data_IF_226695570535
#
_entry.id   IF_226695570535
#
_cell.length_a   1.000
_cell.length_b   1.000
_cell.length_c   1.000
_cell.angle_alpha   90.00
_cell.angle_beta   90.00
_cell.angle_gamma   90.00
#
_symmetry.space_group_name_H-M   'P 1'
#
loop_
_entity.id
_entity.type
_entity.pdbx_description
1 polymer ?
#
# COMPACT_ATOMS: atom_id res chain seq x y z
N UNK A 1 -1.93 -20.08 0.34
CA UNK A 1 -2.77 -19.45 0.76
C UNK A 1 -3.28 -18.06 -0.71
N UNK A 2 -3.90 -18.33 -1.07
CA UNK A 2 -4.62 -17.52 -2.74
C UNK A 2 -5.32 -16.21 -1.68
N UNK A 3 -4.92 -15.22 -1.65
CA UNK A 3 -5.44 -14.21 -0.28
C UNK A 3 -6.36 -13.54 -2.03
N UNK A 4 -7.51 -13.44 -2.21
CA UNK A 4 -8.19 -12.88 -2.85
C UNK A 4 -7.61 -10.81 -3.03
N UNK A 5 -7.20 -10.22 -4.11
CA UNK A 5 -6.95 -9.23 -3.89
C UNK A 5 -8.40 -8.49 -4.17
N UNK A 6 -8.61 -8.37 -2.85
CA UNK A 6 -10.35 -7.84 -2.89
C UNK A 6 -10.05 -6.37 -3.79
N UNK A 7 -10.79 -6.09 -4.48
CA UNK A 7 -10.59 -5.11 -5.33
C UNK A 7 -11.38 -4.07 -4.97
N UNK A 8 -11.11 -3.00 -4.16
CA UNK A 8 -11.50 -2.08 -3.69
C UNK A 8 -12.64 -1.26 -4.41
N UNK A 9 -13.69 -1.59 -5.13
CA UNK A 9 -13.92 -0.61 -5.87
C UNK A 9 -15.44 -1.56 -5.44
N UNK A 10 -15.88 -2.73 -5.17
CA UNK A 10 -16.48 -2.74 -5.02
C UNK A 10 -17.77 -3.19 -3.38
N UNK A 11 -16.59 -2.09 -2.62
CA UNK A 11 -16.90 -1.83 -0.99
C UNK A 11 -17.30 -0.55 -0.65
N UNK A 12 -17.73 0.47 -1.83
CA UNK A 12 -18.07 1.55 -1.64
C UNK A 12 -19.63 2.07 -2.06
N UNK A 13 -20.56 0.85 -2.20
CA UNK A 13 -21.59 0.75 -2.59
C UNK A 13 -22.50 1.02 -1.60
N UNK A 14 -21.79 0.96 -0.13
CA UNK A 14 -23.19 0.51 0.73
C UNK A 14 -23.76 1.49 1.94
N UNK A 15 -24.63 2.13 1.86
CA UNK A 15 -25.51 2.88 3.37
C UNK A 15 -24.89 2.90 4.49
N UNK A 16 -23.67 3.15 4.81
CA UNK A 16 -22.75 4.24 5.91
C UNK A 16 -22.42 5.17 5.20
N UNK A 17 -22.38 6.08 5.94
CA UNK A 17 -21.92 7.62 5.43
C UNK A 17 -20.53 7.28 5.28
N UNK A 18 -19.41 7.48 4.07
CA UNK A 18 -18.03 7.54 4.02
C UNK A 18 -17.01 7.70 5.80
N UNK A 19 -17.49 8.61 6.12
CA UNK A 19 -16.89 9.04 7.51
C UNK A 19 -17.30 7.95 8.56
N UNK A 20 -18.77 7.09 8.34
CA UNK A 20 -18.29 6.11 9.61
C UNK A 20 -17.65 5.15 9.35
N UNK A 21 -17.53 4.58 8.05
CA UNK A 21 -16.57 3.62 7.63
C UNK A 21 -15.17 3.78 7.89
N UNK A 22 -14.79 5.40 7.29
CA UNK A 22 -13.28 5.33 7.46
C UNK A 22 -13.09 5.66 9.16
N UNK A 23 -13.80 5.87 10.46
CA UNK A 23 -14.09 5.70 11.79
C UNK A 23 -14.04 4.48 11.93
N UNK A 24 -14.63 3.36 11.54
CA UNK A 24 -14.70 1.66 11.50
C UNK A 24 -12.90 1.14 11.28
N UNK A 25 -13.27 1.48 9.85
CA UNK A 25 -11.98 1.19 9.51
C UNK A 25 -10.26 1.78 10.46
N UNK A 26 -10.59 2.79 10.65
CA UNK A 26 -9.55 3.63 11.79
C UNK A 26 -9.48 2.91 12.66
N UNK A 27 -10.10 2.32 13.61
CA UNK A 27 -10.07 1.81 14.98
C UNK A 27 -9.87 0.24 14.80
N UNK A 28 -10.01 -0.45 13.64
CA UNK A 28 -9.75 -2.10 13.44
C UNK A 28 -8.01 -1.70 12.97
N UNK A 29 -7.76 -1.02 12.37
CA UNK A 29 -6.27 -0.75 11.92
C UNK A 29 -5.82 -0.86 13.01
N UNK A 30 -6.36 0.92 14.36
CA UNK A 30 -5.29 1.04 15.69
C UNK A 30 -5.23 -0.40 16.24
N UNK A 31 -6.46 -1.35 16.66
CA UNK A 31 -6.40 -2.25 17.58
C UNK A 31 -6.02 -3.16 16.74
N UNK A 32 -5.74 -3.66 15.73
CA UNK A 32 -4.58 -5.20 14.83
C UNK A 32 -3.10 -4.50 15.40
N UNK A 33 -2.96 -3.46 15.05
CA UNK A 33 -1.28 -2.91 15.00
C UNK A 33 -0.94 -2.84 16.80
N UNK A 34 -2.19 -2.27 17.43
CA UNK A 34 -1.91 -2.80 19.28
C UNK A 34 -1.52 -4.08 19.47
N UNK A 35 -2.11 -5.34 18.71
CA UNK A 35 -2.30 -6.64 19.32
C UNK A 35 -1.02 -7.39 18.60
N UNK A 36 -0.90 -7.48 17.46
CA UNK A 36 0.27 -7.89 16.75
C UNK A 36 1.08 -6.92 15.54
N UNK A 37 2.32 -7.70 14.73
CA UNK A 37 2.79 -7.39 13.18
C UNK A 37 1.56 -7.47 12.78
N UNK A 38 1.37 -6.31 11.57
CA UNK A 38 0.34 -6.62 10.53
C UNK A 38 0.98 -5.84 9.43
N UNK A 39 0.43 -5.61 7.94
CA UNK A 39 0.60 -5.28 7.11
C UNK A 39 -0.76 -4.67 6.55
N UNK A 40 -0.86 -3.57 6.23
CA UNK A 40 -1.84 -2.86 6.07
C UNK A 40 -1.72 -2.48 4.22
N UNK A 41 -2.29 -2.53 3.34
CA UNK A 41 -2.66 -1.96 2.04
C UNK A 41 -3.34 -0.78 1.66
N UNK A 42 -2.84 0.48 1.49
CA UNK A 42 -3.34 1.72 1.50
C UNK A 42 -4.58 1.46 3.02
N UNK A 43 -5.84 2.41 2.70
CA UNK A 43 -6.79 2.82 3.53
C UNK A 43 -6.08 3.82 4.19
N UNK A 44 -5.27 4.98 4.20
CA UNK A 44 -4.85 5.53 5.04
C UNK A 44 -4.02 5.39 6.65
N UNK A 45 -3.42 3.74 6.82
CA UNK A 45 -2.90 3.08 7.54
C UNK A 45 -1.88 4.15 7.48
N UNK A 46 -1.32 4.62 6.82
CA UNK A 46 0.06 5.39 7.28
C UNK A 46 -0.11 6.76 8.14
N UNK A 47 -1.40 7.37 7.61
CA UNK A 47 -1.94 8.38 8.79
C UNK A 47 -2.48 7.91 10.00
N UNK A 48 -3.31 6.90 9.91
CA UNK A 48 -4.11 6.18 11.05
C UNK A 48 -2.60 5.96 11.93
N UNK A 49 -1.89 5.65 11.51
CA UNK A 49 -0.61 4.95 12.75
C UNK A 49 0.57 5.74 12.81
N UNK A 50 0.31 7.07 12.32
CA UNK A 50 1.60 8.53 12.21
C UNK A 50 2.05 8.24 13.56
N UNK A 51 1.77 8.34 15.05
CA UNK A 51 2.11 8.48 15.84
C UNK A 51 2.59 7.10 16.42
N UNK A 52 2.30 5.90 15.63
CA UNK A 52 2.56 4.16 16.26
C UNK A 52 4.54 4.21 16.04
N UNK A 53 5.42 3.97 17.00
CA UNK A 53 6.60 4.11 16.94
C UNK A 53 7.34 3.17 15.73
N UNK A 54 6.62 1.97 15.65
CA UNK A 54 6.91 0.66 14.86
C UNK A 54 6.24 0.89 13.60
N UNK A 55 5.99 1.85 13.18
CA UNK A 55 4.79 2.15 11.96
C UNK A 55 6.15 2.04 10.92
N UNK A 56 5.96 1.13 9.72
CA UNK A 56 6.93 1.27 8.50
C UNK A 56 5.64 1.82 7.22
N UNK A 57 6.13 2.99 6.64
CA UNK A 57 5.22 3.37 5.67
C UNK A 57 5.55 3.96 4.45
N UNK A 58 5.36 2.62 3.31
CA UNK A 58 6.26 2.58 2.08
C UNK A 58 4.96 2.82 0.93
N UNK A 59 5.46 3.90 -0.13
CA UNK A 59 4.75 3.61 -1.56
C UNK A 59 5.26 3.11 -2.48
N UNK A 60 5.24 2.10 -3.18
CA UNK A 60 5.59 1.42 -4.26
C UNK A 60 4.63 1.87 -5.67
N UNK A 61 5.35 2.68 -6.34
CA UNK A 61 5.36 3.23 -8.00
C UNK A 61 5.72 1.77 -8.80
N UNK A 62 5.42 1.76 -10.27
CA UNK A 62 5.27 1.07 -11.31
C UNK A 62 5.67 2.15 -12.53
N UNK A 63 6.60 1.94 -13.51
CA UNK A 63 6.27 2.36 -14.60
C UNK A 63 4.36 1.76 -15.39
N UNK A 64 4.37 3.07 -16.03
CA UNK A 64 2.35 2.50 -16.76
C UNK A 64 2.76 1.15 -17.59
N UNK A 65 3.42 0.88 -18.53
CA UNK A 65 3.62 -0.01 -19.39
C UNK A 65 3.67 -1.30 -18.73
N UNK A 66 4.37 -1.67 -17.52
CA UNK A 66 4.80 -2.57 -16.17
C UNK A 66 3.59 -2.78 -15.65
N UNK A 67 3.46 -1.93 -15.13
CA UNK A 67 1.63 -2.46 -14.63
C UNK A 67 -0.09 -2.47 -15.65
N UNK A 68 0.29 -2.00 -17.32
CA UNK A 68 -0.26 -2.76 -17.88
C UNK A 68 -0.25 -3.91 -18.19
N UNK A 69 1.32 -4.27 -18.51
CA UNK A 69 1.28 -5.78 -19.03
C UNK A 69 0.86 -6.41 -18.18
N UNK A 70 1.12 -6.50 -16.64
CA UNK A 70 0.76 -7.01 -15.50
C UNK A 70 -0.47 -7.04 -15.66
N UNK A 71 -1.50 -6.31 -15.47
CA UNK A 71 -2.96 -5.86 -15.34
C UNK A 71 -3.87 -7.05 -16.64
N UNK A 72 -3.17 -7.02 -17.92
CA UNK A 72 -3.72 -7.22 -19.07
C UNK A 72 -3.72 -8.92 -19.48
N UNK A 73 -2.02 -9.41 -18.47
CA UNK A 73 -2.14 -9.99 -18.39
C UNK A 73 -3.03 -11.11 -17.21
N UNK A 74 -3.68 -10.33 -15.95
CA UNK A 74 -4.02 -10.86 -14.64
C UNK A 74 -5.51 -10.57 -15.06
N UNK A 75 -6.02 -9.97 -15.49
CA UNK A 75 -7.31 -9.54 -15.57
C UNK A 75 -7.98 -9.91 -16.93
N UNK A 76 -7.53 -10.32 -18.28
CA UNK A 76 -7.68 -10.50 -19.62
C UNK A 76 -8.66 -9.53 -20.18
N UNK A 77 -7.91 -8.47 -19.82
CA UNK A 77 -8.80 -6.86 -20.81
C UNK A 77 -7.67 -6.46 -21.72
N UNK A 78 -8.51 -5.72 -22.08
CA UNK A 78 -7.71 -4.66 -23.78
C UNK A 78 -6.65 -3.71 -22.90
N UNK A 79 -5.45 -3.51 -23.19
CA UNK A 79 -4.91 -2.29 -23.02
C UNK A 79 -5.74 -0.94 -22.77
N UNK A 80 -6.76 -0.58 -23.51
CA UNK A 80 -7.49 0.42 -23.25
C UNK A 80 -8.19 0.75 -22.01
N UNK A 81 -8.64 -0.64 -21.70
CA UNK A 81 -9.75 -0.31 -20.49
C UNK A 81 -8.74 -0.42 -19.20
N UNK A 82 -7.27 -1.58 -19.46
CA UNK A 82 -6.53 -1.91 -18.46
C UNK A 82 -6.05 -0.35 -17.74
N UNK A 83 -5.58 0.47 -19.08
CA UNK A 83 -5.07 1.97 -18.45
C UNK A 83 -6.28 2.97 -18.02
N UNK A 84 -7.23 2.66 -18.65
CA UNK A 84 -8.40 3.56 -17.82
C UNK A 84 -8.89 3.22 -16.37
N UNK A 85 -8.60 1.44 -16.21
CA UNK A 85 -8.66 1.32 -14.79
C UNK A 85 -7.73 1.78 -13.85
N UNK A 86 -6.66 1.55 -14.61
CA UNK A 86 -4.97 1.83 -13.43
C UNK A 86 -5.57 3.37 -13.55
N UNK A 87 -6.38 4.91 -14.63
CA UNK A 87 -6.34 6.32 -13.84
C UNK A 87 -7.38 6.26 -12.91
N UNK A 88 -8.75 5.52 -13.41
CA UNK A 88 -9.53 5.71 -12.41
C UNK A 88 -9.09 5.43 -11.25
N UNK A 89 -8.20 4.03 -10.56
CA UNK A 89 -7.83 3.57 -9.24
C UNK A 89 -6.89 4.43 -8.65
N UNK A 90 -6.40 5.10 -9.38
CA UNK A 90 -5.23 5.99 -9.10
C UNK A 90 -5.77 7.06 -8.49
N UNK A 91 -6.56 7.97 -9.36
CA UNK A 91 -7.34 9.12 -9.35
C UNK A 91 -8.23 8.59 -7.62
N UNK A 92 -8.87 7.70 -7.86
CA UNK A 92 -9.77 7.29 -6.26
C UNK A 92 -9.14 7.50 -4.76
N UNK A 93 -7.73 6.37 -5.45
CA UNK A 93 -6.52 6.46 -3.74
C UNK A 93 -6.18 7.90 -3.66
N UNK A 94 -5.87 8.59 -4.66
CA UNK A 94 -5.56 10.15 -3.92
C UNK A 94 -6.56 10.66 -3.81
N UNK A 95 -8.01 10.30 -4.49
CA UNK A 95 -8.71 11.95 -3.63
C UNK A 95 -9.40 11.29 -2.29
N UNK A 96 -9.40 10.31 -2.39
CA UNK A 96 -9.57 9.08 -0.70
C UNK A 96 -8.79 9.34 0.10
N UNK A 97 -7.36 9.63 -0.09
CA UNK A 97 -6.51 9.88 0.52
C UNK A 97 -5.92 11.35 0.91
N UNK A 98 -6.20 12.02 -0.11
CA UNK A 98 -6.30 13.65 0.10
C UNK A 98 -7.54 14.05 0.85
N UNK A 99 -8.67 13.62 1.15
CA UNK A 99 -9.50 13.89 1.66
C UNK A 99 -9.74 13.48 3.15
N UNK A 100 -9.01 12.44 3.49
CA UNK A 100 -9.03 12.28 5.15
C UNK A 100 -7.30 12.27 5.33
N UNK A 101 -6.75 12.71 5.05
CA UNK A 101 -5.12 13.28 5.31
C UNK A 101 -4.77 14.16 5.28
N UNK A 102 -3.93 15.26 5.95
CA UNK A 102 -3.44 16.66 5.71
C UNK A 102 -1.88 15.99 4.16
N UNK A 103 -2.21 15.01 4.16
CA UNK A 103 -1.00 14.20 3.20
C UNK A 103 -1.40 14.09 1.82
N UNK A 104 -0.29 14.40 1.20
CA UNK A 104 -0.52 13.92 -0.48
C UNK A 104 -0.65 12.50 -0.91
N UNK A 105 -1.09 12.23 -1.59
CA UNK A 105 -1.16 10.40 -2.14
C UNK A 105 0.62 10.33 -3.21
N UNK A 106 0.97 9.25 -2.55
CA UNK A 106 2.40 9.05 -4.00
C UNK A 106 3.38 10.61 -3.63
N UNK A 107 3.30 10.99 -2.70
CA UNK A 107 4.25 12.38 -1.94
C UNK A 107 5.24 11.85 -1.44
N UNK A 108 6.67 11.79 -1.39
CA UNK A 108 7.96 11.64 -1.12
C UNK A 108 7.78 11.84 0.51
N UNK A 109 7.31 12.68 0.97
CA UNK A 109 6.89 13.68 2.20
C UNK A 109 6.48 12.77 3.01
N UNK A 110 4.91 11.96 2.25
CA UNK A 110 4.33 10.93 3.33
C UNK A 110 4.80 10.47 3.85
N UNK A 111 5.92 9.72 2.90
CA UNK A 111 6.28 7.86 3.48
C UNK A 111 7.56 7.83 3.52
N UNK A 112 7.86 6.93 4.60
CA UNK A 112 8.91 6.76 4.88
C UNK A 112 10.31 5.95 4.07
N UNK A 113 9.69 5.38 2.98
CA UNK A 113 10.18 4.58 1.18
C UNK A 113 9.20 4.72 0.45
N UNK A 114 9.88 5.93 -0.83
CA UNK A 114 8.92 5.92 -2.15
C UNK A 114 9.69 4.95 -2.92
N UNK A 115 9.67 4.12 -3.68
CA UNK A 115 10.11 2.84 -4.37
C UNK A 115 9.10 2.49 -5.98
N UNK A 116 10.10 2.51 -6.86
CA UNK A 116 9.87 1.89 -8.11
C UNK A 116 9.56 0.70 -8.61
N UNK A 117 8.71 -0.21 -8.60
CA UNK A 117 9.32 -1.77 -8.92
C UNK A 117 9.80 -1.76 -9.77
N UNK A 118 9.50 -1.17 -10.92
CA UNK A 118 10.12 -1.31 -11.92
C UNK A 118 11.55 -1.40 -12.15
N UNK A 119 12.01 -0.21 -11.34
CA UNK A 119 13.67 -0.43 -11.66
C UNK A 119 14.32 -1.75 -11.29
N UNK A 120 14.17 -2.43 -10.10
CA UNK A 120 14.54 -2.80 -9.41
C UNK A 120 13.74 -4.80 -9.67
N UNK A 121 12.99 -4.55 -10.51
CA UNK A 121 11.52 -5.88 -10.30
C UNK A 121 11.18 -6.33 -9.38
N UNK A 122 10.42 -7.40 -8.85
CA UNK A 122 9.39 -7.27 -7.46
C UNK A 122 10.37 -7.99 -6.39
N UNK A 123 11.28 -9.10 -6.99
CA UNK A 123 12.39 -9.62 -6.20
C UNK A 123 13.41 -8.64 -5.38
N UNK A 124 13.87 -8.30 -5.97
CA UNK A 124 15.03 -6.58 -6.19
C UNK A 124 14.75 -5.68 -4.91
N UNK A 125 13.16 -5.36 -5.30
CA UNK A 125 12.06 -4.68 -5.01
C UNK A 125 11.79 -4.98 -2.96
N UNK A 126 11.94 -6.45 -3.04
CA UNK A 126 11.08 -7.23 -1.56
C UNK A 126 12.82 -7.07 -1.10
N UNK A 127 13.94 -7.73 -1.47
CA UNK A 127 14.29 -7.30 -0.90
C UNK A 127 15.45 -6.25 -0.58
N UNK A 128 14.87 -5.23 -0.93
CA UNK A 128 15.53 -3.32 -0.62
C UNK A 128 14.68 -2.95 0.74
N UNK A 129 13.24 -3.67 0.72
CA UNK A 129 12.44 -3.10 1.71
C UNK A 129 12.65 -3.72 2.97
N UNK A 130 12.75 -4.85 2.46
CA UNK A 130 13.41 -5.96 3.84
C UNK A 130 14.62 -5.19 4.65
N UNK A 131 15.64 -4.74 3.67
CA UNK A 131 17.16 -3.76 4.64
C UNK A 131 16.20 -2.86 4.99
N UNK A 132 15.54 -2.22 4.54
CA UNK A 132 15.18 -0.50 5.30
C UNK A 132 14.40 -1.07 6.23
N UNK A 133 13.33 -1.91 6.16
CA UNK A 133 12.38 -1.95 7.60
C UNK A 133 14.20 -2.60 8.93
N UNK A 134 14.81 -3.46 8.19
CA UNK A 134 15.66 -3.85 9.18
C UNK A 134 16.50 -2.59 9.65
N UNK A 135 16.78 -2.02 9.03
CA UNK A 135 17.78 -0.74 9.66
C UNK A 135 16.74 0.15 10.20
N UNK A 136 15.58 0.66 9.79
CA UNK A 136 14.80 1.73 10.44
C UNK A 136 14.81 0.97 11.83
N UNK A 137 13.91 -0.06 11.71
CA UNK A 137 13.24 -0.47 13.16
C UNK A 137 14.55 -1.28 14.22
N UNK A 138 16.13 -1.21 13.56
CA UNK A 138 17.02 -1.94 14.47
C UNK A 138 16.58 -3.36 14.98
N UNK A 139 16.42 -3.80 13.43
CA UNK A 139 15.93 -5.48 14.11
C UNK A 139 17.78 -5.65 13.79
N UNK A 140 18.13 -6.74 14.82
CA UNK A 140 19.22 -7.33 14.75
C UNK A 140 18.77 -8.50 13.89
N UNK A 141 19.76 -8.66 12.71
CA UNK A 141 19.28 -9.38 11.43
C UNK A 141 20.11 -11.05 12.94
N UNK A 142 19.24 -12.14 12.11
CA UNK A 142 19.62 -13.48 12.82
C UNK A 142 21.30 -13.92 12.53
N UNK A 143 22.51 -13.53 12.98
CA UNK A 143 23.89 -13.65 12.33
C UNK A 143 23.32 -14.97 11.87
N UNK A 144 24.05 -15.00 10.06
CA UNK A 144 23.89 -16.17 9.53
C UNK A 144 24.46 -17.46 10.33
N UNK A 145 23.80 -18.53 10.78
CA UNK A 145 24.83 -19.60 11.27
C UNK A 145 25.34 -20.67 10.00
N UNK A 146 25.93 -20.04 8.93
CA UNK A 146 26.70 -20.49 7.78
C UNK A 146 27.72 -19.89 7.25
N UNK A 147 28.30 -18.72 7.80
CA UNK A 147 29.07 -18.13 7.25
C UNK A 147 30.52 -18.15 8.19
#
# INVERSE_FOLDING_TARGET
>A
MHFPFFNDTTLYSNYLSNDALFKIQSNIIRKLASEKSCLFVGRCADYILRDHPYSMNIFISSYMHDRMKRLCHTLNLSETEVKELIHKTDKCRSEYYNYYTYNTWGAAATYHLCINASVLGIEGTVTFIKEFITNKLRLTTPENPFT
#
